data_IF_395640688392
#
_entry.id   IF_395640688392
#
_cell.length_a   1.000
_cell.length_b   1.000
_cell.length_c   1.000
_cell.angle_alpha   90.00
_cell.angle_beta   90.00
_cell.angle_gamma   90.00
#
_symmetry.space_group_name_H-M   'P 1'
#
loop_
_entity.id
_entity.type
_entity.pdbx_description
1 polymer ?
#
# COMPACT_ATOMS: atom_id res chain seq x y z
N UNK A 1 4.36 5.97 19.19
CA UNK A 1 3.24 5.74 17.86
C UNK A 1 4.13 4.93 16.73
N UNK A 2 2.95 3.69 16.29
CA UNK A 2 3.83 3.36 14.68
C UNK A 2 3.70 4.06 13.83
N UNK A 3 4.57 4.27 12.96
CA UNK A 3 4.93 4.95 12.09
C UNK A 3 4.29 4.03 10.48
N UNK A 4 2.99 3.52 10.47
CA UNK A 4 2.09 3.34 9.13
C UNK A 4 3.08 3.29 7.61
N UNK A 5 4.03 3.93 7.66
CA UNK A 5 4.09 4.07 5.90
C UNK A 5 5.96 3.42 6.74
N UNK A 6 6.47 3.70 8.03
CA UNK A 6 7.60 2.84 7.41
C UNK A 6 7.44 1.19 7.89
N UNK A 7 6.09 0.53 8.56
CA UNK A 7 5.81 -0.47 8.57
C UNK A 7 5.13 -0.77 7.25
N UNK A 8 4.32 -0.40 6.62
CA UNK A 8 4.21 -0.70 5.14
C UNK A 8 5.70 -1.35 4.35
N UNK A 9 6.41 -0.02 4.40
CA UNK A 9 7.41 0.42 3.47
C UNK A 9 8.98 -0.86 4.07
N UNK A 10 8.50 -1.33 4.91
CA UNK A 10 9.58 -2.27 5.78
C UNK A 10 8.55 -3.73 5.14
N UNK A 11 7.94 -4.35 5.65
CA UNK A 11 7.28 -5.37 4.78
C UNK A 11 7.37 -5.46 3.30
N UNK A 12 7.27 -4.29 2.64
CA UNK A 12 7.24 -4.44 1.28
C UNK A 12 8.97 -4.34 0.60
N UNK A 13 9.73 -4.16 1.34
CA UNK A 13 11.19 -4.11 1.23
C UNK A 13 11.20 -5.85 1.27
N UNK A 14 10.31 -6.63 2.34
CA UNK A 14 10.72 -7.99 2.07
C UNK A 14 9.77 -9.15 0.47
N UNK A 15 9.66 -8.23 0.17
CA UNK A 15 9.02 -8.32 -1.44
C UNK A 15 9.33 -8.22 -2.50
N UNK A 16 9.34 -8.44 -3.56
CA UNK A 16 9.53 -8.32 -5.46
C UNK A 16 9.40 -6.80 -5.54
N UNK A 17 8.17 -6.39 -4.61
CA UNK A 17 7.39 -5.02 -5.36
C UNK A 17 8.18 -3.65 -5.34
N UNK A 18 7.97 -2.75 -6.17
CA UNK A 18 8.83 -1.54 -5.96
C UNK A 18 7.73 -0.62 -5.64
N UNK A 19 7.77 -0.33 -4.34
CA UNK A 19 6.52 0.79 -3.93
C UNK A 19 6.93 2.33 -4.20
N UNK A 20 6.22 3.78 -4.90
CA UNK A 20 6.26 4.97 -4.71
C UNK A 20 5.94 5.35 -3.56
N UNK A 21 5.74 6.92 -3.61
CA UNK A 21 5.77 7.83 -2.32
C UNK A 21 4.35 7.19 -1.55
N UNK A 22 4.62 6.48 -0.34
CA UNK A 22 3.28 5.84 0.64
C UNK A 22 2.67 7.26 1.66
N UNK A 23 1.68 7.48 0.86
CA UNK A 23 0.81 8.92 1.46
C UNK A 23 -0.14 8.64 2.25
N UNK A 24 -0.14 8.90 3.38
CA UNK A 24 -1.10 8.69 4.66
C UNK A 24 -1.31 9.99 5.09
N UNK A 25 -2.99 10.29 4.88
CA UNK A 25 -3.50 11.32 5.20
C UNK A 25 -4.88 11.10 6.34
N UNK A 26 -4.91 11.85 7.18
CA UNK A 26 -5.52 11.85 8.77
C UNK A 26 -5.42 9.62 9.29
N UNK A 27 -6.02 8.91 8.36
CA UNK A 27 -6.06 7.48 8.95
C UNK A 27 -6.24 6.63 7.37
N UNK A 28 -6.39 7.34 6.33
CA UNK A 28 -6.24 6.61 4.82
C UNK A 28 -4.78 6.67 4.40
N UNK A 29 -4.43 5.30 4.06
CA UNK A 29 -2.58 4.73 3.24
C UNK A 29 -3.04 4.69 2.30
N UNK A 30 -2.34 5.33 1.26
CA UNK A 30 -2.52 5.26 0.14
C UNK A 30 -1.03 4.70 -0.24
N UNK A 31 -0.62 3.27 -1.09
CA UNK A 31 0.64 2.92 -1.15
C UNK A 31 0.92 2.74 -2.87
N UNK A 32 1.01 3.23 -3.60
CA UNK A 32 1.48 3.07 -4.82
C UNK A 32 2.91 2.27 -5.07
N UNK A 33 2.45 1.09 -6.31
CA UNK A 33 2.88 0.09 -6.19
C UNK A 33 3.46 0.26 -7.75
N UNK A 34 4.88 0.74 -8.25
CA UNK A 34 5.45 1.10 -9.17
C UNK A 34 5.35 -0.31 -10.10
N UNK A 35 5.40 -1.49 -9.82
CA UNK A 35 5.01 -2.48 -10.64
C UNK A 35 3.58 -2.56 -11.33
N UNK A 36 3.75 -2.76 -12.82
CA UNK A 36 2.30 -3.09 -13.92
C UNK A 36 1.91 -4.58 -13.21
N UNK A 37 0.60 -4.65 -13.07
CA UNK A 37 0.26 -6.16 -13.21
C UNK A 37 0.33 -6.55 -11.78
N UNK A 38 0.75 -5.82 -10.48
CA UNK A 38 0.54 -6.08 -9.52
C UNK A 38 -0.41 -6.84 -8.64
N UNK A 39 -0.54 -8.31 -8.03
CA UNK A 39 -1.83 -9.11 -7.46
C UNK A 39 -2.60 -7.92 -6.13
N UNK A 40 -3.61 -7.99 -6.62
CA UNK A 40 -4.00 -7.28 -5.65
C UNK A 40 -5.03 -7.83 -3.71
N UNK A 41 -5.00 -9.04 -3.85
CA UNK A 41 -4.93 -9.77 -3.16
C UNK A 41 -3.41 -10.21 -2.58
N UNK A 42 -2.24 -10.20 -3.35
CA UNK A 42 -1.00 -10.43 -2.56
C UNK A 42 -0.56 -9.16 -1.77
N UNK A 43 -0.94 -7.86 -2.56
CA UNK A 43 -0.38 -6.76 -1.98
C UNK A 43 -1.38 -6.48 -0.84
N UNK A 44 -2.37 -6.97 -0.74
CA UNK A 44 -3.54 -6.50 0.54
C UNK A 44 -2.87 -7.41 1.90
N UNK A 45 -2.31 -8.48 1.41
CA UNK A 45 -2.20 -10.20 1.99
C UNK A 45 -1.17 -9.08 2.98
N UNK A 46 -0.10 -8.50 2.21
CA UNK A 46 1.44 -8.37 2.77
C UNK A 46 1.06 -7.16 3.56
N UNK A 47 0.14 -5.96 3.58
CA UNK A 47 -0.47 -4.67 4.36
C UNK A 47 -0.87 -5.40 5.64
N UNK A 48 -2.08 -6.37 5.91
CA UNK A 48 -2.45 -6.81 6.60
C UNK A 48 -1.50 -7.95 7.54
N UNK A 49 -0.20 -8.70 7.19
CA UNK A 49 0.46 -9.11 7.70
C UNK A 49 1.60 -7.96 8.70
N UNK A 50 1.76 -7.03 8.06
CA UNK A 50 2.82 -5.70 8.45
C UNK A 50 1.92 -5.53 9.56
N UNK A 51 0.82 -4.80 9.30
CA UNK A 51 0.17 -3.83 10.50
C UNK A 51 -1.17 -4.61 11.19
N UNK A 52 -1.21 -5.89 11.03
CA UNK A 52 -2.55 -6.96 11.45
C UNK A 52 -3.34 -6.76 10.66
N UNK A 53 -4.42 -8.20 9.83
CA UNK A 53 -5.81 -7.82 9.12
C UNK A 53 -6.67 -6.76 10.05
N UNK A 54 -7.01 -6.95 11.70
CA UNK A 54 -7.70 -5.81 12.36
C UNK A 54 -7.33 -4.53 12.26
N UNK A 55 -6.45 -4.30 11.50
CA UNK A 55 -5.65 -3.25 12.04
C UNK A 55 -6.35 -2.42 10.25
N UNK A 56 -6.18 -2.75 9.40
CA UNK A 56 -6.88 -2.83 7.84
C UNK A 56 -8.23 -3.11 8.04
N UNK A 57 -8.52 -1.85 7.27
CA UNK A 57 -10.18 -1.59 7.33
C UNK A 57 -10.33 -1.05 5.95
N UNK A 58 -11.26 -1.76 4.83
CA UNK A 58 -11.68 -1.12 3.58
C UNK A 58 -10.47 -0.98 2.71
N UNK A 59 -9.74 -2.19 2.78
CA UNK A 59 -8.55 -2.20 1.73
C UNK A 59 -9.20 -2.28 0.11
N UNK A 60 -8.77 -1.45 -0.86
CA UNK A 60 -9.08 -1.11 -1.71
C UNK A 60 -8.05 -1.00 -2.75
N UNK A 61 -7.57 -1.87 -4.07
CA UNK A 61 -6.57 -1.71 -5.08
C UNK A 61 -7.00 -1.42 -6.38
N UNK A 62 -6.30 0.15 -6.84
CA UNK A 62 -7.36 0.58 -7.98
C UNK A 62 -6.08 0.61 -9.01
N UNK A 63 -5.62 0.28 -10.34
CA UNK A 63 -4.70 0.68 -11.31
C UNK A 63 -5.17 2.10 -11.73
N UNK A 64 -4.01 2.84 -11.26
CA UNK A 64 -4.12 4.35 -11.83
C UNK A 64 -2.90 5.11 -12.09
N UNK A 65 -3.40 6.35 -12.39
CA UNK A 65 -1.99 6.77 -13.16
C UNK A 65 -1.01 7.33 -11.65
N UNK A 66 0.35 6.96 -11.19
CA UNK A 66 0.97 6.88 -10.39
C UNK A 66 1.87 8.27 -9.89
N UNK A 67 2.04 9.25 -9.67
CA UNK A 67 2.99 10.28 -9.96
C UNK A 67 2.54 11.34 -10.96
N UNK A 68 1.72 11.57 -12.02
CA UNK A 68 1.50 12.71 -12.98
C UNK A 68 2.57 12.47 -14.09
N UNK A 69 3.51 11.31 -13.87
CA UNK A 69 3.78 11.18 -15.15
C UNK A 69 2.91 10.01 -15.49
N UNK A 70 3.10 9.80 -17.07
CA UNK A 70 2.45 8.50 -17.74
C UNK A 70 2.73 7.17 -17.42
N UNK A 71 3.00 7.19 -16.27
CA UNK A 71 3.15 5.42 -15.35
C UNK A 71 2.00 5.09 -14.75
N UNK A 72 1.57 4.48 -15.26
CA UNK A 72 -0.05 3.35 -14.88
C UNK A 72 1.24 2.31 -13.84
N UNK A 73 0.32 2.71 -12.55
CA UNK A 73 0.92 1.56 -11.98
C UNK A 73 -0.48 1.14 -10.89
N UNK A 74 -0.09 0.12 -9.64
CA UNK A 74 -1.87 -0.46 -8.66
C UNK A 74 -1.17 0.60 -7.56
N UNK A 75 -2.03 1.32 -7.12
CA UNK A 75 -2.47 1.93 -6.20
C UNK A 75 -3.30 0.91 -4.87
N UNK A 76 -2.70 0.88 -3.80
CA UNK A 76 -3.73 -0.06 -2.86
C UNK A 76 -4.42 1.34 -1.76
N UNK A 77 -5.42 1.61 -1.22
CA UNK A 77 -6.19 2.67 -0.57
C UNK A 77 -6.19 1.65 0.61
N UNK A 78 -5.93 1.73 1.68
CA UNK A 78 -6.99 1.50 2.79
C UNK A 78 -7.08 2.76 4.19
N UNK A 79 -7.80 2.03 5.27
CA UNK A 79 -7.86 2.78 6.24
C UNK A 79 -6.93 1.43 7.44
N UNK A 80 -6.15 2.59 8.11
CA UNK A 80 -5.28 2.77 9.39
C UNK A 80 -6.05 2.27 10.37
N UNK A 81 -6.49 1.69 11.38
CA UNK A 81 -6.88 2.09 12.73
C UNK A 81 -6.14 0.99 14.12
N UNK A 82 -5.12 1.97 14.44
CA UNK A 82 -4.51 1.33 15.66
C UNK A 82 -5.23 0.75 16.75
#
# INVERSE_FOLDING_TARGET
>A
MTDVNAAVREAFEHTDYDLGDVAVNRRQVRVPVLQQGADPEALTAVIEEALGADAVVAATVTTEAIDGEDTIGTVVSFRYQP
#
